data_IF_888670534274
#
_entry.id   IF_888670534274
#
_cell.length_a   1.000
_cell.length_b   1.000
_cell.length_c   1.000
_cell.angle_alpha   90.00
_cell.angle_beta   90.00
_cell.angle_gamma   90.00
#
_symmetry.space_group_name_H-M   'P 1'
#
loop_
_entity.id
_entity.type
_entity.pdbx_description
1 polymer ?
#
# COMPACT_ATOMS: atom_id res chain seq x y z
N UNK A 1 -64.35 -20.65 24.07
CA UNK A 1 -63.78 -21.32 25.02
C UNK A 1 -63.32 -22.42 24.36
N UNK A 2 -62.42 -22.85 23.77
CA UNK A 2 -61.60 -24.44 23.79
C UNK A 2 -59.79 -24.32 23.98
N UNK A 3 -60.06 -25.50 24.81
CA UNK A 3 -58.20 -25.27 25.64
C UNK A 3 -57.02 -25.86 24.44
N UNK A 4 -56.06 -25.58 24.49
CA UNK A 4 -55.10 -25.86 23.82
C UNK A 4 -54.21 -26.09 24.74
N UNK A 5 -54.12 -27.90 24.58
CA UNK A 5 -53.17 -28.34 25.25
C UNK A 5 -51.43 -28.44 24.82
N UNK A 6 -51.28 -28.25 25.46
CA UNK A 6 -49.19 -28.27 25.43
C UNK A 6 -48.69 -29.86 26.14
N UNK A 7 -48.03 -30.46 24.95
CA UNK A 7 -47.06 -31.64 25.70
C UNK A 7 -45.63 -31.67 26.20
N UNK A 8 -45.55 -31.89 27.28
CA UNK A 8 -44.58 -31.54 28.00
C UNK A 8 -43.41 -32.52 27.51
N UNK A 9 -42.30 -31.51 27.90
CA UNK A 9 -40.85 -31.95 27.38
C UNK A 9 -40.28 -33.44 28.25
N UNK A 10 -39.85 -34.11 26.97
CA UNK A 10 -38.72 -35.60 28.00
C UNK A 10 -36.95 -34.74 27.81
N UNK A 11 -36.93 -35.10 29.12
CA UNK A 11 -35.25 -34.81 28.87
C UNK A 11 -34.49 -35.74 28.60
N UNK A 12 -33.66 -35.87 27.44
CA UNK A 12 -32.49 -37.06 27.36
C UNK A 12 -31.11 -36.58 27.86
N UNK A 13 -30.05 -37.70 27.83
CA UNK A 13 -29.08 -37.36 28.85
C UNK A 13 -27.85 -36.60 28.05
N UNK A 14 -27.16 -35.37 28.90
CA UNK A 14 -26.29 -35.31 27.84
C UNK A 14 -25.15 -36.18 27.47
N UNK A 15 -24.72 -36.31 26.47
CA UNK A 15 -23.73 -37.14 25.96
C UNK A 15 -22.56 -36.12 25.70
N UNK A 16 -21.24 -36.38 26.07
CA UNK A 16 -20.01 -35.78 26.23
C UNK A 16 -19.34 -35.95 24.27
N UNK A 17 -19.25 -34.94 23.96
CA UNK A 17 -18.65 -34.86 22.66
C UNK A 17 -16.88 -35.02 23.16
N UNK A 18 -16.06 -36.02 22.30
CA UNK A 18 -14.63 -36.41 22.86
C UNK A 18 -14.07 -35.10 21.65
N UNK A 19 -12.91 -34.95 22.09
CA UNK A 19 -11.98 -33.82 21.57
C UNK A 19 -11.11 -34.68 19.97
N UNK A 20 -11.90 -34.07 18.89
CA UNK A 20 -10.72 -34.16 17.61
C UNK A 20 -9.66 -33.36 17.91
N UNK A 21 -8.30 -34.23 16.72
CA UNK A 21 -7.33 -34.05 17.43
C UNK A 21 -6.73 -32.71 16.11
N UNK A 22 -6.23 -31.77 17.24
CA UNK A 22 -5.72 -30.67 16.45
C UNK A 22 -4.94 -30.91 15.15
N UNK A 23 -5.17 -31.10 14.16
CA UNK A 23 -3.64 -31.20 13.21
C UNK A 23 -3.16 -29.86 12.71
N UNK A 24 -2.14 -29.10 13.33
CA UNK A 24 -1.70 -27.98 13.08
C UNK A 24 -1.19 -28.48 11.78
N UNK A 25 -1.25 -28.21 10.48
CA UNK A 25 -0.55 -27.74 9.11
C UNK A 25 0.29 -26.89 9.07
N UNK A 26 1.63 -27.17 9.43
CA UNK A 26 2.26 -25.60 9.19
C UNK A 26 2.78 -25.90 7.66
N UNK A 27 2.12 -24.68 7.24
CA UNK A 27 2.18 -24.37 6.18
C UNK A 27 4.03 -23.65 6.06
N UNK A 28 4.66 -24.78 4.95
CA UNK A 28 6.02 -24.60 4.52
C UNK A 28 6.10 -23.81 3.12
N UNK A 29 6.53 -22.73 3.13
CA UNK A 29 6.56 -22.48 1.72
C UNK A 29 7.99 -22.40 1.64
N UNK A 30 8.30 -23.48 0.63
CA UNK A 30 9.57 -23.55 -0.08
C UNK A 30 10.19 -22.66 -0.88
N UNK A 31 11.10 -22.01 -0.54
CA UNK A 31 11.40 -20.47 -1.48
C UNK A 31 12.39 -21.69 -1.87
N UNK A 32 12.57 -21.68 -3.30
CA UNK A 32 13.61 -22.33 -3.86
C UNK A 32 14.84 -21.01 -4.36
N UNK A 33 15.70 -20.89 -3.84
CA UNK A 33 16.92 -20.13 -4.18
C UNK A 33 17.59 -21.17 -5.36
N UNK A 34 18.06 -20.61 -6.49
CA UNK A 34 18.56 -20.96 -7.69
C UNK A 34 20.51 -20.63 -7.18
N UNK A 35 21.14 -21.62 -6.98
CA UNK A 35 22.66 -21.69 -6.46
C UNK A 35 23.72 -21.01 -7.78
N UNK A 36 24.01 -20.14 -7.36
CA UNK A 36 25.36 -19.55 -8.25
C UNK A 36 26.36 -20.34 -8.08
N UNK A 37 26.90 -21.10 -9.15
CA UNK A 37 27.99 -21.60 -9.21
C UNK A 37 29.15 -21.33 -10.52
N UNK A 38 30.18 -21.09 -9.76
CA UNK A 38 31.34 -21.29 -10.97
C UNK A 38 32.00 -20.75 -11.89
N UNK A 39 32.99 -19.91 -11.32
CA UNK A 39 33.70 -19.04 -12.62
C UNK A 39 34.79 -19.75 -13.11
N UNK A 40 35.12 -18.69 -14.08
CA UNK A 40 37.12 -18.85 -14.03
C UNK A 40 37.39 -19.36 -15.42
N UNK A 41 37.90 -18.13 -16.48
CA UNK A 41 39.15 -18.35 -17.27
C UNK A 41 38.91 -18.43 -18.92
N UNK A 42 40.08 -16.63 -18.65
CA UNK A 42 41.12 -16.94 -19.28
C UNK A 42 41.26 -16.35 -20.80
N UNK A 43 41.85 -15.12 -21.19
CA UNK A 43 42.87 -14.70 -22.03
C UNK A 43 42.38 -14.43 -23.35
N UNK A 44 43.02 -13.61 -24.29
CA UNK A 44 43.87 -12.58 -24.28
C UNK A 44 43.89 -12.04 -25.56
N UNK A 45 44.26 -11.02 -25.93
CA UNK A 45 44.99 -10.67 -27.10
C UNK A 45 44.36 -9.10 -27.98
N UNK A 46 45.19 -8.44 -27.76
CA UNK A 46 45.41 -7.15 -28.94
C UNK A 46 44.65 -6.17 -29.79
N UNK A 47 44.93 -5.08 -28.88
CA UNK A 47 45.33 -3.79 -29.90
C UNK A 47 45.16 -3.91 -31.26
N UNK A 48 44.46 -2.88 -31.68
CA UNK A 48 44.98 -1.47 -32.71
C UNK A 48 44.17 -0.39 -32.70
N UNK A 49 45.05 0.25 -33.20
CA UNK A 49 44.49 1.99 -33.10
C UNK A 49 45.05 2.64 -34.23
N UNK A 50 43.93 3.66 -34.45
CA UNK A 50 44.10 4.67 -35.16
C UNK A 50 43.34 4.43 -37.03
N UNK A 51 42.87 5.59 -37.59
CA UNK A 51 42.86 7.08 -37.60
C UNK A 51 41.96 7.76 -38.00
N UNK A 52 41.39 9.01 -37.75
CA UNK A 52 41.03 10.57 -37.94
C UNK A 52 40.15 10.52 -39.45
N UNK A 53 39.38 10.74 -39.22
CA UNK A 53 39.25 11.76 -40.46
C UNK A 53 38.13 13.05 -39.34
N UNK A 54 38.43 14.24 -40.37
CA UNK A 54 37.89 15.22 -39.42
C UNK A 54 37.57 16.22 -40.52
N UNK A 55 36.40 16.73 -40.36
CA UNK A 55 36.16 18.50 -40.94
C UNK A 55 34.68 18.71 -40.77
N UNK A 56 34.19 19.67 -40.42
CA UNK A 56 33.19 20.76 -39.64
C UNK A 56 32.13 21.26 -40.47
N UNK A 57 31.09 21.23 -39.56
CA UNK A 57 29.72 22.05 -40.02
C UNK A 57 29.52 23.33 -39.02
N UNK A 58 29.43 24.05 -39.90
CA UNK A 58 29.17 26.05 -39.37
C UNK A 58 27.99 25.91 -38.25
N UNK A 59 28.39 26.31 -37.61
CA UNK A 59 27.69 27.62 -37.11
C UNK A 59 26.96 28.53 -37.45
N UNK A 60 25.73 28.70 -37.78
CA UNK A 60 25.11 29.84 -38.48
C UNK A 60 24.00 30.73 -37.02
N UNK A 61 25.11 31.36 -36.33
CA UNK A 61 23.32 32.51 -35.33
C UNK A 61 23.16 33.34 -36.63
N UNK A 62 21.79 33.30 -35.83
CA UNK A 62 20.38 34.28 -36.63
C UNK A 62 20.28 35.18 -35.03
N UNK A 63 20.46 36.44 -34.75
CA UNK A 63 19.53 36.81 -33.55
C UNK A 63 18.69 37.53 -34.37
N UNK A 64 17.52 38.29 -33.08
CA UNK A 64 16.28 37.76 -32.82
C UNK A 64 15.14 38.81 -33.24
N UNK A 65 14.07 37.93 -33.35
CA UNK A 65 12.83 38.57 -33.18
C UNK A 65 11.86 38.63 -32.49
N UNK A 66 11.50 40.06 -31.22
CA UNK A 66 11.02 40.40 -30.80
C UNK A 66 8.85 40.21 -31.48
N UNK A 67 8.26 39.66 -30.33
CA UNK A 67 7.09 39.91 -30.77
C UNK A 67 6.20 38.85 -29.37
N UNK A 68 5.90 39.74 -28.91
CA UNK A 68 4.92 38.70 -27.47
C UNK A 68 3.85 38.33 -28.03
N UNK A 69 3.35 36.67 -27.60
CA UNK A 69 2.51 36.64 -26.98
C UNK A 69 2.44 35.56 -26.55
N UNK A 70 2.16 35.62 -25.64
CA UNK A 70 2.24 34.91 -23.61
C UNK A 70 1.29 33.61 -23.75
N UNK A 71 1.70 32.74 -24.44
CA UNK A 71 0.53 31.18 -24.55
C UNK A 71 1.20 30.40 -22.95
N UNK A 72 0.29 30.15 -21.85
CA UNK A 72 1.06 29.65 -20.65
C UNK A 72 1.06 28.45 -21.11
N UNK A 73 2.28 28.15 -20.96
CA UNK A 73 2.99 26.45 -21.35
C UNK A 73 2.34 25.37 -20.24
N UNK A 74 1.88 24.54 -20.79
CA UNK A 74 1.53 23.55 -20.04
C UNK A 74 2.33 22.60 -20.21
N UNK A 75 2.40 21.91 -18.45
CA UNK A 75 2.95 21.64 -18.39
C UNK A 75 3.50 19.81 -18.75
N UNK A 76 4.10 19.60 -18.87
CA UNK A 76 4.43 18.15 -19.41
C UNK A 76 2.97 16.89 -19.37
N UNK A 77 2.47 16.82 -20.86
CA UNK A 77 1.10 15.88 -20.78
C UNK A 77 1.91 14.84 -20.70
N UNK A 78 1.37 14.22 -20.07
CA UNK A 78 1.36 12.19 -19.44
C UNK A 78 0.95 12.36 -21.07
N UNK A 79 1.66 11.04 -21.74
CA UNK A 79 1.14 10.39 -22.33
C UNK A 79 0.37 9.28 -22.81
N UNK A 80 -0.92 8.96 -22.80
CA UNK A 80 -1.79 8.60 -22.87
C UNK A 80 -0.93 6.89 -22.46
N UNK A 81 -1.73 6.18 -22.05
CA UNK A 81 -1.42 4.64 -21.71
C UNK A 81 -2.21 3.95 -22.88
N UNK A 82 -1.44 3.14 -23.65
CA UNK A 82 -1.76 2.42 -24.32
C UNK A 82 -2.00 1.41 -24.23
N UNK A 83 -3.43 1.28 -24.36
CA UNK A 83 -4.70 -0.03 -23.47
C UNK A 83 -4.01 -1.16 -24.92
N UNK A 84 -4.46 -0.83 -26.28
CA UNK A 84 -4.45 -1.68 -27.19
C UNK A 84 -2.66 -2.34 -27.36
N UNK A 85 -1.69 -2.19 -26.98
CA UNK A 85 0.03 -2.41 -26.70
C UNK A 85 -0.35 -3.17 -25.43
N UNK A 86 -0.65 -3.09 -24.37
CA UNK A 86 -0.69 -3.62 -22.85
C UNK A 86 -1.39 -4.85 -23.69
N UNK A 87 -2.51 -5.02 -23.77
CA UNK A 87 -3.41 -5.96 -24.22
C UNK A 87 -3.31 -6.85 -25.06
N UNK A 88 -2.24 -6.49 -25.58
CA UNK A 88 -1.55 -7.21 -26.90
C UNK A 88 -0.58 -8.49 -26.30
N UNK A 89 0.50 -7.46 -25.58
CA UNK A 89 1.62 -7.70 -24.81
C UNK A 89 1.04 -8.56 -23.54
N UNK A 90 0.59 -8.81 -22.92
CA UNK A 90 0.49 -9.35 -21.76
C UNK A 90 -0.96 -10.15 -21.83
N UNK A 91 -1.49 -10.27 -23.31
CA UNK A 91 -2.32 -11.48 -23.60
C UNK A 91 -2.16 -12.55 -22.65
N UNK A 92 -3.66 -13.52 -22.21
CA UNK A 92 -3.70 -14.76 -22.09
C UNK A 92 -2.87 -14.93 -19.99
N UNK A 93 -2.25 -13.56 -19.79
CA UNK A 93 -1.82 -14.22 -18.05
C UNK A 93 -2.77 -14.19 -17.18
N UNK A 94 -4.58 -13.90 -17.76
CA UNK A 94 -5.61 -13.84 -16.92
C UNK A 94 -5.94 -12.44 -16.32
N UNK A 95 -4.91 -11.38 -17.37
CA UNK A 95 -5.13 -10.06 -17.30
C UNK A 95 -6.06 -9.46 -17.92
N UNK A 96 -6.86 -8.63 -18.06
CA UNK A 96 -7.85 -7.50 -19.01
C UNK A 96 -7.09 -5.88 -18.98
N UNK A 97 -7.00 -4.90 -19.81
CA UNK A 97 -6.87 -3.42 -19.42
C UNK A 97 -8.27 -2.67 -20.28
N UNK A 98 -8.97 -1.75 -19.69
CA UNK A 98 -10.25 -1.25 -19.76
C UNK A 98 -9.61 0.46 -19.82
N UNK A 99 -9.75 1.30 -20.56
CA UNK A 99 -9.57 2.23 -20.57
C UNK A 99 -10.88 3.21 -19.69
N UNK A 100 -9.87 4.01 -18.72
CA UNK A 100 -10.50 5.07 -17.74
C UNK A 100 -10.05 6.39 -17.83
N UNK A 101 -11.24 6.88 -19.04
CA UNK A 101 -10.59 8.45 -18.66
C UNK A 101 -9.15 8.51 -19.54
N UNK A 102 -7.94 9.21 -18.92
CA UNK A 102 -6.85 9.09 -19.35
C UNK A 102 -5.93 8.21 -18.76
N UNK A 103 -6.52 7.18 -17.98
CA UNK A 103 -6.05 6.08 -17.02
C UNK A 103 -6.48 5.07 -17.72
N UNK A 104 -5.15 3.60 -17.27
CA UNK A 104 -5.97 2.59 -17.95
C UNK A 104 -6.17 2.05 -16.46
N UNK A 105 -7.52 0.84 -16.02
CA UNK A 105 -8.28 -0.07 -15.34
C UNK A 105 -6.87 -1.46 -15.86
N UNK A 106 -6.29 -2.08 -15.00
CA UNK A 106 -6.09 -3.32 -15.10
C UNK A 106 -6.88 -4.40 -14.07
N UNK A 107 -7.48 -5.74 -14.72
CA UNK A 107 -8.04 -6.66 -14.19
C UNK A 107 -7.20 -7.75 -14.09
N UNK A 108 -7.18 -8.43 -12.84
CA UNK A 108 -6.25 -9.75 -12.63
C UNK A 108 -8.01 -10.85 -12.02
N UNK A 109 -7.88 -11.99 -12.87
CA UNK A 109 -9.21 -12.68 -12.35
C UNK A 109 -8.50 -14.42 -12.30
N UNK A 110 -8.34 -14.60 -11.39
CA UNK A 110 -8.19 -16.40 -10.79
C UNK A 110 -9.50 -17.12 -11.50
N UNK A 111 -9.01 -18.63 -11.93
CA UNK A 111 -10.24 -19.23 -11.69
C UNK A 111 -11.28 -19.33 -10.66
N UNK A 112 -10.53 -19.62 -9.65
CA UNK A 112 -11.49 -19.75 -8.01
C UNK A 112 -12.49 -18.34 -8.28
N UNK A 113 -12.67 -17.56 -8.60
CA UNK A 113 -13.39 -16.24 -8.87
C UNK A 113 -12.82 -15.01 -8.21
N UNK A 114 -12.01 -15.17 -7.59
CA UNK A 114 -10.95 -14.70 -6.91
C UNK A 114 -10.61 -12.87 -7.93
N UNK A 115 -10.74 -11.95 -8.13
CA UNK A 115 -10.71 -10.80 -8.25
C UNK A 115 -10.06 -9.65 -7.86
N UNK A 116 -9.19 -8.92 -8.64
CA UNK A 116 -7.96 -7.52 -8.22
C UNK A 116 -8.37 -6.55 -9.44
N UNK A 117 -8.65 -5.72 -8.77
CA UNK A 117 -8.49 -4.24 -10.06
C UNK A 117 -6.86 -3.24 -9.50
N UNK A 118 -6.63 -2.78 -10.42
CA UNK A 118 -5.55 -2.14 -10.60
C UNK A 118 -5.44 -0.75 -11.12
N UNK A 119 -4.59 0.34 -11.18
CA UNK A 119 -4.95 1.40 -12.05
C UNK A 119 -3.72 2.02 -12.01
N UNK A 120 -3.26 2.25 -13.73
CA UNK A 120 -2.38 3.14 -14.09
C UNK A 120 -2.74 4.32 -14.86
N UNK A 121 -1.62 5.10 -14.30
CA UNK A 121 -0.13 5.12 -13.85
C UNK A 121 0.07 5.15 -12.18
N UNK A 122 -1.67 5.56 -11.77
CA UNK A 122 -0.94 5.18 -10.08
C UNK A 122 -0.73 4.27 -9.31
N UNK A 123 -0.98 2.96 -9.88
CA UNK A 123 -0.70 1.95 -9.10
C UNK A 123 -1.51 1.65 -8.28
N UNK A 124 -2.84 2.43 -7.64
CA UNK A 124 -3.75 2.08 -7.19
C UNK A 124 -4.17 0.63 -7.26
N UNK A 125 -4.37 -0.22 -6.02
CA UNK A 125 -5.39 -0.94 -6.15
C UNK A 125 -7.05 -0.65 -5.66
N UNK A 126 -7.80 -0.83 -6.45
CA UNK A 126 -9.04 -0.16 -6.30
C UNK A 126 -10.14 -0.77 -5.91
N UNK A 127 -9.82 -2.47 -6.23
CA UNK A 127 -11.09 -3.53 -5.67
C UNK A 127 -9.99 -4.60 -5.66
N UNK A 128 -10.53 -5.11 -4.20
CA UNK A 128 -10.40 -6.59 -4.24
C UNK A 128 -11.37 -7.73 -4.16
N UNK A 129 -11.69 -8.41 -4.20
CA UNK A 129 -13.12 -9.61 -4.73
C UNK A 129 -12.45 -11.03 -3.79
N UNK A 130 -11.86 -11.37 -3.40
CA UNK A 130 -11.28 -12.98 -2.68
C UNK A 130 -12.59 -13.80 -2.57
N UNK A 131 -12.71 -15.12 -3.21
CA UNK A 131 -13.08 -16.34 -3.08
C UNK A 131 -13.30 -16.09 -1.66
N UNK A 132 -14.46 -16.24 -1.46
CA UNK A 132 -15.12 -16.67 0.32
C UNK A 132 -15.37 -17.87 0.36
N UNK A 133 -15.27 -18.85 1.39
CA UNK A 133 -15.64 -19.83 1.53
C UNK A 133 -17.10 -20.42 1.15
N UNK A 134 -18.20 -19.33 1.81
CA UNK A 134 -19.13 -19.63 0.69
C UNK A 134 -19.65 -19.24 -0.50
N UNK A 135 -18.51 -19.88 -1.23
CA UNK A 135 -18.44 -19.37 -2.83
C UNK A 135 -19.36 -18.42 -3.27
N UNK A 136 -19.37 -17.38 -2.97
CA UNK A 136 -19.28 -16.08 -3.23
C UNK A 136 -18.01 -15.01 -3.22
N UNK A 137 -17.93 -14.32 -3.68
CA UNK A 137 -16.89 -12.84 -3.64
C UNK A 137 -17.46 -11.81 -3.28
N UNK A 138 -16.82 -10.96 -2.09
CA UNK A 138 -16.75 -10.32 -1.53
C UNK A 138 -16.30 -8.94 -1.18
N UNK A 139 -16.16 -7.77 -1.88
CA UNK A 139 -15.38 -6.81 -2.01
C UNK A 139 -14.89 -6.27 -0.57
N UNK A 140 -13.46 -6.80 -0.45
CA UNK A 140 -12.85 -6.34 0.95
C UNK A 140 -12.19 -4.92 1.09
N UNK A 141 -11.76 -4.02 -0.31
CA UNK A 141 -11.21 -2.89 -0.40
C UNK A 141 -12.38 -1.69 -0.35
N UNK A 142 -12.10 -0.68 0.13
CA UNK A 142 -12.87 0.58 0.26
C UNK A 142 -12.01 1.29 -0.78
N UNK A 143 -13.35 2.11 -2.01
CA UNK A 143 -12.81 2.76 -2.67
C UNK A 143 -14.16 3.67 -2.95
N UNK A 144 -13.84 5.30 -3.00
CA UNK A 144 -14.88 6.36 -3.42
C UNK A 144 -14.57 7.29 -4.52
N UNK A 145 -15.29 7.24 -5.31
CA UNK A 145 -15.06 8.15 -5.82
C UNK A 145 -15.64 9.56 -5.37
N UNK A 146 -14.52 11.06 -5.82
CA UNK A 146 -15.03 12.15 -5.45
C UNK A 146 -14.78 13.12 -6.58
N UNK A 147 -15.32 14.63 -5.56
CA UNK A 147 -15.22 15.50 -7.43
C UNK A 147 -13.76 15.78 -6.48
N UNK A 148 -12.81 15.65 -7.74
CA UNK A 148 -11.29 16.55 -7.51
C UNK A 148 -11.27 17.81 -8.07
N UNK A 149 -10.04 18.84 -7.59
CA UNK A 149 -10.05 19.79 -8.57
C UNK A 149 -10.62 20.24 -9.90
N UNK A 150 -11.75 21.13 -9.79
CA UNK A 150 -11.79 21.62 -11.45
C UNK A 150 -13.04 20.50 -11.84
N UNK A 151 -13.69 19.68 -10.89
CA UNK A 151 -14.91 19.20 -11.17
C UNK A 151 -14.39 17.41 -11.79
N UNK A 152 -13.37 17.45 -11.67
CA UNK A 152 -12.65 15.97 -12.17
C UNK A 152 -12.53 14.79 -11.15
N UNK A 153 -13.58 13.80 -11.43
CA UNK A 153 -13.81 12.63 -10.96
C UNK A 153 -12.08 12.18 -10.64
N UNK A 154 -12.14 11.65 -8.98
CA UNK A 154 -10.97 11.04 -8.49
C UNK A 154 -11.33 10.36 -7.77
N UNK A 155 -10.41 9.03 -7.93
CA UNK A 155 -10.36 7.87 -7.19
C UNK A 155 -9.68 8.18 -5.49
N UNK A 156 -10.70 7.91 -3.90
CA UNK A 156 -9.58 7.69 -3.35
C UNK A 156 -9.95 6.59 -2.69
N UNK A 157 -9.10 5.62 -1.47
CA UNK A 157 -9.37 4.76 -0.80
C UNK A 157 -8.65 3.92 -1.46
N UNK A 158 -8.76 2.34 -1.41
CA UNK A 158 -7.58 1.43 -2.01
C UNK A 158 -7.07 1.30 -1.35
N UNK A 159 -5.70 0.23 -2.29
CA UNK A 159 -4.86 -0.10 -1.42
C UNK A 159 -3.76 0.72 -1.91
N UNK A 160 -2.50 1.60 -1.37
CA UNK A 160 -1.83 2.97 -2.06
C UNK A 160 -0.15 2.14 -1.49
N UNK A 161 0.31 2.89 -2.18
CA UNK A 161 2.24 2.55 -1.46
C UNK A 161 2.58 3.57 -1.59
N UNK A 162 2.70 4.39 -0.58
CA UNK A 162 3.34 5.71 -0.04
C UNK A 162 4.67 5.67 0.60
N UNK A 163 5.46 6.23 -0.57
CA UNK A 163 7.15 6.30 -0.52
C UNK A 163 7.63 7.75 -0.55
N UNK A 164 8.56 7.74 0.06
CA UNK A 164 9.19 9.16 -0.14
C UNK A 164 10.94 8.71 0.34
N UNK A 165 11.83 9.48 -0.35
CA UNK A 165 12.91 9.23 -0.49
C UNK A 165 13.48 10.99 -0.53
N UNK A 166 14.34 11.31 0.42
CA UNK A 166 14.96 12.20 0.91
C UNK A 166 16.60 11.93 0.59
N UNK A 167 17.36 12.62 -0.24
CA UNK A 167 18.92 12.77 -0.18
C UNK A 167 19.59 13.17 0.63
N UNK A 168 20.36 12.86 1.63
CA UNK A 168 21.37 13.68 2.73
C UNK A 168 21.86 14.97 2.00
N UNK A 169 21.32 16.09 2.69
CA UNK A 169 21.49 17.26 1.77
C UNK A 169 20.91 18.01 0.65
N UNK A 170 20.39 17.34 0.25
CA UNK A 170 19.05 17.69 -1.15
C UNK A 170 17.74 18.03 -0.87
N UNK A 171 17.90 19.59 -1.35
CA UNK A 171 16.59 20.15 -0.82
C UNK A 171 15.68 19.32 -2.27
N UNK A 172 14.83 18.21 -1.73
CA UNK A 172 13.89 17.23 -2.58
C UNK A 172 13.62 16.35 -1.93
N UNK A 173 12.34 15.87 -1.74
CA UNK A 173 11.71 14.71 -1.79
C UNK A 173 11.31 13.75 -3.14
N UNK A 174 11.97 12.94 -3.49
CA UNK A 174 11.40 11.60 -4.56
C UNK A 174 10.10 10.86 -3.82
N UNK A 175 8.96 11.28 -5.08
CA UNK A 175 7.94 10.16 -4.57
C UNK A 175 7.40 9.65 -5.97
N UNK A 176 7.09 8.64 -6.21
CA UNK A 176 6.51 7.82 -7.75
C UNK A 176 5.43 8.61 -7.70
N UNK A 177 4.67 9.53 -6.92
CA UNK A 177 3.39 10.88 -7.18
C UNK A 177 2.22 10.07 -8.51
N UNK A 178 2.29 8.43 -8.32
CA UNK A 178 1.43 8.15 -9.63
C UNK A 178 1.74 7.71 -10.54
N UNK A 179 3.11 7.88 -10.53
CA UNK A 179 4.10 7.95 -12.19
C UNK A 179 4.53 6.41 -12.07
N UNK A 180 3.81 5.37 -12.31
CA UNK A 180 4.09 3.65 -11.95
C UNK A 180 4.10 3.52 -13.35
N UNK A 181 4.89 3.00 -14.07
CA UNK A 181 4.84 2.59 -15.14
C UNK A 181 4.90 0.75 -14.86
N UNK A 182 4.12 0.04 -15.76
CA UNK A 182 3.86 -1.28 -16.15
C UNK A 182 4.67 -1.94 -16.40
N UNK A 183 5.60 -2.86 -15.71
CA UNK A 183 6.79 -3.64 -16.32
C UNK A 183 6.69 -5.20 -16.79
N UNK A 184 6.06 -5.61 -16.35
CA UNK A 184 5.67 -7.10 -16.35
C UNK A 184 4.29 -7.91 -16.10
N UNK A 185 4.01 -8.27 -16.15
CA UNK A 185 2.73 -9.49 -16.39
C UNK A 185 2.91 -10.77 -16.16
N UNK A 186 2.97 -11.63 -14.81
CA UNK A 186 3.46 -13.30 -14.48
C UNK A 186 2.41 -13.73 -14.25
N UNK A 187 2.28 -15.03 -14.36
CA UNK A 187 1.55 -16.21 -14.13
C UNK A 187 0.54 -16.51 -15.02
N UNK A 188 -0.83 -17.20 -14.31
CA UNK A 188 -1.92 -17.51 -14.65
C UNK A 188 -2.75 -17.34 -13.82
N UNK A 189 -4.41 -17.82 -14.34
CA UNK A 189 -5.25 -17.75 -13.75
C UNK A 189 -5.64 -18.95 -12.97
N UNK A 190 -4.65 -19.95 -12.95
CA UNK A 190 -4.87 -21.47 -12.30
C UNK A 190 -3.91 -21.08 -10.77
N UNK A 191 -2.67 -20.35 -10.93
CA UNK A 191 -2.12 -20.68 -9.46
C UNK A 191 -2.39 -18.63 -8.90
N UNK A 192 -1.68 -17.84 -9.64
CA UNK A 192 -1.54 -16.67 -9.52
C UNK A 192 -1.17 -15.70 -10.37
N UNK A 193 -1.78 -14.38 -10.28
CA UNK A 193 -1.39 -13.33 -11.29
C UNK A 193 -0.58 -12.26 -10.63
N UNK A 194 0.41 -11.91 -11.17
CA UNK A 194 1.70 -10.78 -10.71
C UNK A 194 1.42 -9.91 -11.87
N UNK A 195 1.94 -8.90 -11.19
CA UNK A 195 2.09 -7.29 -11.91
C UNK A 195 2.96 -6.77 -10.99
N UNK A 196 3.95 -6.12 -12.21
CA UNK A 196 5.28 -5.67 -11.74
C UNK A 196 5.16 -4.24 -12.30
N UNK A 197 5.17 -3.15 -11.87
CA UNK A 197 5.40 -2.07 -11.50
C UNK A 197 6.49 -1.22 -11.53
N UNK A 198 7.34 -0.21 -12.18
CA UNK A 198 8.37 0.61 -11.46
C UNK A 198 8.59 1.83 -11.63
N UNK A 199 8.83 2.53 -10.65
CA UNK A 199 8.50 4.18 -10.93
C UNK A 199 10.35 4.52 -10.78
N UNK A 200 11.20 5.00 -11.43
CA UNK A 200 12.46 5.99 -11.20
C UNK A 200 12.75 7.36 -11.21
N UNK A 201 13.19 7.41 -9.86
CA UNK A 201 13.60 9.15 -10.06
C UNK A 201 14.15 9.51 -11.56
N UNK A 202 14.21 11.12 -11.73
CA UNK A 202 15.00 11.34 -12.57
C UNK A 202 16.29 11.14 -12.63
N UNK A 203 17.40 11.58 -13.25
CA UNK A 203 18.97 11.98 -12.75
C UNK A 203 19.31 12.72 -12.19
N UNK A 204 18.36 13.90 -12.48
CA UNK A 204 18.96 15.22 -11.44
C UNK A 204 17.91 15.21 -9.60
N UNK A 205 17.08 14.07 -9.97
CA UNK A 205 16.50 13.67 -8.72
C UNK A 205 17.34 13.33 -7.48
N UNK A 206 16.64 13.77 -6.02
CA UNK A 206 17.61 12.67 -5.00
C UNK A 206 17.77 11.59 -4.98
N UNK A 207 19.15 10.98 -5.02
CA UNK A 207 19.54 9.59 -5.10
C UNK A 207 19.47 9.09 -6.12
N UNK A 208 19.14 8.94 -7.62
CA UNK A 208 18.64 8.49 -8.29
C UNK A 208 17.77 6.84 -8.22
N UNK A 209 16.99 7.05 -7.26
CA UNK A 209 16.14 6.30 -6.95
C UNK A 209 14.89 5.30 -7.56
N UNK A 210 15.45 4.07 -7.31
CA UNK A 210 14.20 3.34 -8.46
C UNK A 210 13.47 2.58 -7.37
N UNK A 211 12.16 2.82 -7.25
CA UNK A 211 11.10 1.98 -6.85
C UNK A 211 10.42 0.65 -7.99
N UNK A 212 10.00 -0.36 -7.16
CA UNK A 212 9.51 -1.23 -7.80
C UNK A 212 8.32 -1.64 -6.69
N UNK A 213 6.89 -1.54 -7.21
CA UNK A 213 5.96 -2.69 -6.77
C UNK A 213 5.47 -3.62 -7.13
N UNK A 214 5.03 -4.90 -6.63
CA UNK A 214 4.77 -5.91 -7.17
C UNK A 214 3.56 -6.62 -6.81
N UNK A 215 2.13 -6.35 -7.31
CA UNK A 215 1.04 -7.02 -6.97
C UNK A 215 0.63 -8.33 -7.68
N UNK A 216 0.39 -8.80 -6.24
CA UNK A 216 -0.06 -10.19 -6.73
C UNK A 216 -1.03 -11.07 -6.39
N UNK A 217 -2.35 -11.06 -7.01
CA UNK A 217 -3.55 -11.87 -6.90
C UNK A 217 -2.98 -13.17 -6.82
N UNK A 218 -3.11 -13.96 -5.01
CA UNK A 218 -3.27 -15.65 -5.17
C UNK A 218 -4.24 -15.80 -4.50
N UNK A 219 -4.57 -17.47 -5.04
CA UNK A 219 -5.87 -17.57 -4.19
C UNK A 219 -6.27 -17.55 -3.23
N UNK A 220 -5.74 -17.50 -2.02
CA UNK A 220 -5.88 -17.21 -0.70
C UNK A 220 -5.86 -15.55 0.28
N UNK A 221 -4.81 -14.93 -0.94
CA UNK A 221 -4.39 -13.79 -0.53
C UNK A 221 -3.88 -12.39 -1.50
N UNK A 222 -4.24 -11.51 -0.99
CA UNK A 222 -3.62 -10.28 -2.66
C UNK A 222 -2.08 -9.71 -1.97
N UNK A 223 -1.32 -9.82 -2.52
CA UNK A 223 0.21 -9.69 -2.02
C UNK A 223 0.61 -8.20 -2.68
N UNK A 224 1.21 -7.10 -1.64
CA UNK A 224 1.85 -6.18 -2.34
C UNK A 224 3.62 -5.92 -1.61
N UNK A 225 4.24 -6.20 -2.99
CA UNK A 225 5.56 -6.57 -2.75
C UNK A 225 6.21 -5.12 -2.85
N UNK A 226 6.99 -4.28 -2.34
CA UNK A 226 7.91 -3.38 -2.44
C UNK A 226 9.46 -3.30 -2.15
N UNK A 227 10.01 -2.50 -3.02
CA UNK A 227 11.42 -2.32 -3.25
C UNK A 227 11.94 -1.27 -3.46
N UNK A 228 12.52 -0.65 -2.82
CA UNK A 228 13.69 0.89 -3.13
C UNK A 228 15.22 0.74 -3.09
N UNK A 229 15.15 0.87 -4.22
CA UNK A 229 16.79 0.85 -4.70
C UNK A 229 17.39 2.50 -4.69
N UNK A 230 18.57 2.55 -3.92
CA UNK A 230 19.62 3.85 -4.15
C UNK A 230 20.41 3.79 -5.21
N UNK A 231 20.09 4.41 -6.73
CA UNK A 231 20.39 4.36 -7.58
C UNK A 231 22.10 4.89 -7.55
N UNK A 232 22.04 5.52 -6.55
CA UNK A 232 23.52 6.68 -7.00
C UNK A 232 24.90 6.01 -6.85
N UNK A 233 25.72 6.99 -7.65
CA UNK A 233 26.85 6.39 -7.53
C UNK A 233 27.47 6.13 -6.11
N UNK A 234 28.73 5.41 -5.56
CA UNK A 234 29.20 5.04 -4.50
C UNK A 234 29.77 6.30 -3.70
N UNK A 235 30.35 7.41 -4.52
CA UNK A 235 30.60 8.45 -3.89
C UNK A 235 29.56 9.20 -2.88
N UNK A 236 28.25 9.27 -3.40
CA UNK A 236 27.09 10.15 -3.25
C UNK A 236 26.66 9.53 -1.87
N UNK A 237 25.75 10.81 -0.96
CA UNK A 237 25.45 10.91 0.19
C UNK A 237 24.51 9.56 0.45
N UNK A 238 24.04 9.02 1.33
CA UNK A 238 22.87 7.88 1.54
C UNK A 238 21.60 8.36 1.24
N UNK A 239 20.97 7.68 1.32
CA UNK A 239 18.94 7.94 0.93
C UNK A 239 18.41 7.85 2.04
N UNK A 240 17.38 8.50 2.73
CA UNK A 240 16.56 8.04 3.76
C UNK A 240 15.05 8.07 2.89
N UNK A 241 14.64 6.31 3.34
CA UNK A 241 13.44 6.18 2.76
C UNK A 241 12.52 5.78 3.84
N UNK A 242 11.02 6.58 3.46
CA UNK A 242 9.69 6.18 4.11
C UNK A 242 8.69 5.67 3.37
N UNK A 243 8.41 4.54 4.23
CA UNK A 243 7.52 3.84 3.32
C UNK A 243 6.18 3.07 4.40
N UNK A 244 4.90 3.55 3.50
CA UNK A 244 3.61 3.24 3.99
C UNK A 244 2.79 2.06 3.00
N UNK A 245 1.91 1.44 3.70
CA UNK A 245 1.17 1.03 2.70
C UNK A 245 0.06 1.04 3.13
N UNK A 246 -0.95 1.37 3.31
CA UNK A 246 -2.26 2.09 3.69
C UNK A 246 -3.30 0.85 2.95
N UNK A 247 -4.23 0.31 3.55
CA UNK A 247 -5.29 -0.98 3.38
C UNK A 247 -5.93 0.25 3.34
N UNK A 248 -7.14 0.64 3.00
CA UNK A 248 -9.02 1.28 3.24
C UNK A 248 -9.60 0.15 3.40
N UNK A 249 -9.60 -0.78 4.27
CA UNK A 249 -10.46 -1.97 4.32
C UNK A 249 -11.89 -1.38 4.77
N UNK A 250 -12.87 -1.86 3.67
CA UNK A 250 -14.57 -1.47 3.95
C UNK A 250 -14.86 -2.70 4.95
N UNK A 251 -15.91 -2.02 5.76
CA UNK A 251 -16.48 -2.14 6.60
C UNK A 251 -17.68 -1.99 6.75
N UNK A 252 -18.41 -2.57 7.85
CA UNK A 252 -20.02 -1.85 8.10
C UNK A 252 -20.16 -0.95 8.84
N UNK A 253 -19.55 -1.05 9.65
CA UNK A 253 -19.26 0.71 10.17
C UNK A 253 -18.00 0.03 10.83
N UNK A 254 -17.33 1.67 11.64
CA UNK A 254 -16.30 1.10 12.51
C UNK A 254 -16.73 1.26 13.53
N UNK A 255 -17.68 1.04 14.45
CA UNK A 255 -18.75 0.60 15.30
C UNK A 255 -18.60 -1.11 15.97
N UNK A 256 -18.53 -1.39 14.52
CA UNK A 256 -19.16 -3.11 14.15
C UNK A 256 -17.62 -3.59 14.25
N UNK A 257 -16.39 -2.82 14.20
CA UNK A 257 -15.04 -3.24 13.95
C UNK A 257 -14.23 -3.26 14.55
N UNK A 258 -13.53 -4.40 14.86
CA UNK A 258 -12.21 -4.48 16.03
C UNK A 258 -11.04 -5.14 15.11
N UNK A 259 -9.45 -4.86 15.84
CA UNK A 259 -8.87 -4.82 15.64
C UNK A 259 -8.33 -6.35 16.65
N UNK A 260 -7.78 -7.22 16.44
CA UNK A 260 -7.71 -8.51 16.73
C UNK A 260 -5.66 -8.50 16.94
N UNK A 261 -5.13 -8.71 18.47
CA UNK A 261 -3.71 -8.91 18.71
C UNK A 261 -3.01 -7.86 18.55
N UNK A 262 -3.46 -6.80 18.71
CA UNK A 262 -2.28 -5.82 19.31
C UNK A 262 -2.28 -5.80 20.98
N UNK A 263 -2.79 -6.35 21.58
CA UNK A 263 -2.31 -6.65 22.77
C UNK A 263 -0.77 -6.08 23.11
N UNK A 264 -0.54 -5.36 23.80
CA UNK A 264 1.06 -5.42 24.49
C UNK A 264 1.61 -4.61 23.31
N UNK A 265 1.17 -4.07 22.43
CA UNK A 265 1.81 -3.25 20.94
C UNK A 265 1.38 -1.50 21.71
N UNK A 266 2.56 -0.87 21.75
CA UNK A 266 2.41 0.57 22.47
C UNK A 266 2.13 1.20 21.11
N UNK A 267 1.83 2.70 21.13
CA UNK A 267 1.16 2.88 19.95
C UNK A 267 1.61 4.82 19.91
N UNK A 268 1.58 5.81 19.01
CA UNK A 268 1.70 7.11 18.85
C UNK A 268 0.60 7.25 18.52
N UNK A 269 -0.25 8.19 19.14
CA UNK A 269 -1.22 8.80 17.77
C UNK A 269 -0.40 9.93 16.98
N UNK A 270 -0.93 9.83 16.10
CA UNK A 270 -0.40 10.42 14.49
C UNK A 270 -1.51 10.95 14.24
N UNK A 271 -1.29 12.32 13.35
CA UNK A 271 -1.78 13.27 12.06
C UNK A 271 -2.60 11.75 11.05
N UNK A 272 -3.45 11.86 10.53
CA UNK A 272 -3.83 10.98 9.35
C UNK A 272 -3.29 11.04 8.05
N UNK A 273 -2.75 9.96 7.68
CA UNK A 273 -1.48 9.70 6.39
C UNK A 273 -2.10 10.91 5.19
N UNK A 274 -1.88 12.00 4.96
CA UNK A 274 -2.46 12.54 3.68
C UNK A 274 -1.18 12.40 2.63
N UNK A 275 -2.45 11.47 1.49
CA UNK A 275 -1.91 10.78 0.39
C UNK A 275 -2.80 10.89 -0.69
N UNK A 276 -2.77 11.26 -1.96
CA UNK A 276 -3.91 11.58 -2.53
C UNK A 276 -5.19 10.87 -3.02
N UNK A 277 -4.91 9.80 -2.59
CA UNK A 277 -5.90 8.55 -2.39
C UNK A 277 -6.69 8.67 -1.23
N UNK A 278 -6.45 9.49 -0.20
CA UNK A 278 -6.29 9.72 1.50
C UNK A 278 -8.33 9.60 1.29
N UNK A 279 -8.78 9.52 2.27
CA UNK A 279 -10.53 9.57 2.67
C UNK A 279 -10.42 10.06 4.16
N UNK A 280 -10.43 11.27 4.42
CA UNK A 280 -10.21 12.08 5.55
C UNK A 280 -11.85 12.89 5.93
N UNK A 281 -12.39 12.50 6.88
CA UNK A 281 -13.63 13.30 7.17
C UNK A 281 -13.58 14.75 7.53
N UNK A 282 -14.38 15.23 6.67
CA UNK A 282 -14.25 16.99 7.04
C UNK A 282 -14.41 17.22 8.59
N UNK A 283 -15.19 16.45 9.04
CA UNK A 283 -14.87 17.02 10.88
C UNK A 283 -14.30 15.75 11.54
N UNK A 284 -13.45 15.23 10.90
CA UNK A 284 -12.51 14.13 11.64
C UNK A 284 -11.55 14.80 13.07
N UNK A 285 -11.12 15.98 12.63
CA UNK A 285 -10.17 16.31 13.47
C UNK A 285 -10.86 17.31 14.48
N UNK A 286 -12.17 17.25 14.50
CA UNK A 286 -12.78 17.60 15.77
C UNK A 286 -13.36 16.58 16.53
N UNK A 287 -13.61 15.98 15.88
CA UNK A 287 -13.83 14.18 16.94
C UNK A 287 -12.70 13.96 17.56
N UNK A 288 -11.60 13.52 16.51
CA UNK A 288 -10.54 13.09 17.39
C UNK A 288 -9.96 14.14 18.62
N UNK A 289 -10.20 15.69 18.51
CA UNK A 289 -9.85 16.70 19.69
C UNK A 289 -10.92 16.33 20.82
N UNK A 290 -11.97 15.33 20.29
CA UNK A 290 -13.09 15.15 21.68
C UNK A 290 -12.72 13.50 22.19
N UNK A 291 -12.14 13.06 20.99
CA UNK A 291 -12.16 11.74 21.95
C UNK A 291 -10.60 11.18 22.68
N UNK A 292 -9.92 12.42 21.85
CA UNK A 292 -8.50 12.22 22.50
C UNK A 292 -8.43 12.81 23.95
N UNK A 293 -8.00 12.35 24.80
CA UNK A 293 -7.81 12.51 26.25
C UNK A 293 -6.73 14.10 26.46
N UNK A 294 -6.69 14.41 28.03
CA UNK A 294 -6.13 15.87 28.03
C UNK A 294 -4.49 15.53 28.03
N UNK A 295 -4.44 14.77 27.90
CA UNK A 295 -2.27 14.62 27.18
C UNK A 295 -2.15 14.84 25.86
N UNK A 296 -3.25 14.37 25.21
CA UNK A 296 -2.95 14.48 23.24
C UNK A 296 -3.20 15.69 23.21
N UNK A 297 -4.29 17.36 24.16
CA UNK A 297 -4.58 18.07 23.60
C UNK A 297 -3.24 19.05 23.79
N UNK A 298 -2.10 18.98 24.16
CA UNK A 298 -1.00 19.76 23.87
C UNK A 298 0.22 19.10 23.20
N UNK A 299 0.79 18.43 22.46
CA UNK A 299 1.36 18.13 21.53
C UNK A 299 1.03 17.77 20.18
N UNK A 300 1.30 18.76 19.62
CA UNK A 300 1.67 18.69 17.63
C UNK A 300 0.66 19.39 16.65
N UNK A 301 0.87 20.49 16.44
CA UNK A 301 0.25 21.30 15.63
C UNK A 301 0.57 21.01 14.01
N UNK A 302 0.58 20.32 13.26
CA UNK A 302 0.39 19.94 11.80
C UNK A 302 1.47 19.32 11.36
N UNK A 303 1.31 18.45 10.53
CA UNK A 303 1.69 18.06 9.12
C UNK A 303 1.80 16.31 9.47
N UNK A 304 0.66 15.62 8.97
CA UNK A 304 0.10 14.01 8.91
C UNK A 304 1.45 13.23 8.17
N UNK A 305 1.44 12.27 7.23
CA UNK A 305 3.00 11.36 6.86
C UNK A 305 4.09 12.16 6.93
N UNK A 306 4.08 14.01 7.10
CA UNK A 306 5.80 14.14 7.41
C UNK A 306 5.83 14.25 8.46
N UNK A 307 5.79 13.62 9.65
CA UNK A 307 6.50 13.56 10.74
C UNK A 307 6.91 11.65 10.97
N UNK A 308 6.07 11.24 9.93
CA UNK A 308 6.44 9.67 9.73
C UNK A 308 7.49 9.76 8.80
N UNK A 309 7.42 10.59 7.79
CA UNK A 309 8.42 10.25 6.56
C UNK A 309 9.06 11.19 6.43
N UNK A 310 9.35 12.65 6.93
CA UNK A 310 10.37 13.53 6.89
C UNK A 310 11.61 13.83 7.57
N UNK A 311 11.68 12.75 8.79
CA UNK A 311 12.46 12.82 9.89
C UNK A 311 13.63 13.78 10.00
N UNK A 312 12.13 14.80 10.57
CA UNK A 312 12.68 16.05 10.73
C UNK A 312 13.52 16.36 12.13
N UNK A 313 14.64 16.75 11.46
CA UNK A 313 15.92 16.67 12.82
C UNK A 313 15.87 18.00 13.39
N UNK A 314 14.65 18.43 13.88
CA UNK A 314 14.58 19.71 14.62
C UNK A 314 14.95 19.44 16.02
N UNK A 315 16.45 19.45 16.67
CA UNK A 315 17.05 19.31 17.86
C UNK A 315 16.37 18.88 18.87
N UNK A 316 16.87 17.51 18.96
CA UNK A 316 16.61 16.83 20.68
C UNK A 316 16.52 15.69 20.54
N UNK A 317 17.46 14.79 21.47
CA UNK A 317 17.34 13.04 21.03
C UNK A 317 17.16 12.51 22.12
N UNK A 318 15.12 13.38 22.03
CA UNK A 318 14.58 12.75 22.74
C UNK A 318 13.54 11.63 22.21
N UNK A 319 13.81 10.05 22.06
CA UNK A 319 13.07 8.90 21.65
C UNK A 319 11.71 9.76 22.08
N UNK A 320 10.71 9.72 21.09
CA UNK A 320 9.58 10.03 21.73
C UNK A 320 8.84 9.26 22.55
N UNK A 321 8.41 9.05 23.69
CA UNK A 321 8.06 8.33 24.42
C UNK A 321 6.93 7.79 23.86
N UNK A 322 5.88 6.46 23.67
CA UNK A 322 4.86 5.75 23.45
C UNK A 322 3.50 6.68 24.19
N UNK A 323 2.45 7.34 23.63
CA UNK A 323 1.53 7.89 24.15
C UNK A 323 0.29 6.81 24.62
N UNK A 324 1.06 5.10 25.00
CA UNK A 324 0.20 4.28 25.78
C UNK A 324 0.33 2.81 24.71
N UNK A 325 -0.05 1.83 25.80
CA UNK A 325 0.05 0.53 25.28
C UNK A 325 -1.24 -0.06 25.42
N UNK A 326 -1.73 -1.04 24.14
CA UNK A 326 -3.12 -1.68 23.86
C UNK A 326 -3.24 -2.76 25.16
N UNK A 327 -3.93 -2.55 25.97
CA UNK A 327 -4.15 -3.50 27.31
C UNK A 327 -4.67 -4.82 27.11
N UNK A 328 -5.58 -4.07 26.14
CA UNK A 328 -6.71 -5.67 26.11
C UNK A 328 -6.61 -6.39 24.31
N UNK A 329 -7.25 -7.46 24.18
CA UNK A 329 -6.89 -8.79 23.18
C UNK A 329 -7.48 -7.87 21.29
N UNK A 330 -8.22 -7.17 21.96
CA UNK A 330 -8.79 -6.63 20.67
C UNK A 330 -8.72 -5.05 21.03
N UNK A 331 -9.08 -3.90 19.70
CA UNK A 331 -9.22 -2.63 20.10
C UNK A 331 -10.09 -2.38 19.11
N UNK A 332 -11.40 -1.90 19.90
CA UNK A 332 -12.10 -1.42 18.96
C UNK A 332 -12.28 -0.07 18.34
N UNK A 333 -12.62 -0.16 17.15
CA UNK A 333 -12.73 0.66 15.96
C UNK A 333 -13.67 2.17 15.99
N UNK A 334 -14.40 1.99 17.06
CA UNK A 334 -15.41 3.17 17.28
C UNK A 334 -15.02 4.35 17.55
N UNK A 335 -13.85 5.01 18.16
CA UNK A 335 -13.71 6.11 17.87
C UNK A 335 -12.89 6.99 17.24
N UNK A 336 -12.74 7.72 16.45
CA UNK A 336 -12.02 8.72 15.81
C UNK A 336 -10.56 8.35 15.81
N UNK A 337 -9.50 7.92 15.38
CA UNK A 337 -8.12 7.96 15.97
C UNK A 337 -7.56 7.43 14.75
N UNK A 338 -6.15 7.97 14.74
CA UNK A 338 -4.70 7.45 13.97
C UNK A 338 -3.56 7.64 14.83
N UNK A 339 -3.19 5.80 14.83
CA UNK A 339 -1.64 5.27 15.85
C UNK A 339 -0.95 4.73 14.77
N UNK A 340 0.31 4.80 15.14
CA UNK A 340 0.79 4.41 14.84
C UNK A 340 1.88 3.38 15.98
N UNK A 341 1.94 2.15 15.60
CA UNK A 341 2.10 1.14 16.39
C UNK A 341 3.59 0.59 16.57
N UNK A 342 4.44 0.53 17.44
CA UNK A 342 5.05 0.02 17.26
C UNK A 342 5.46 -1.43 18.18
N UNK A 343 6.27 -2.42 18.19
CA UNK A 343 6.32 -3.90 18.87
C UNK A 343 4.71 -4.91 18.28
N UNK A 344 4.07 -3.85 17.17
CA UNK A 344 2.93 -4.55 16.60
C UNK A 344 3.39 -6.25 16.21
N UNK A 345 2.38 -7.45 16.25
CA UNK A 345 2.77 -8.80 15.24
C UNK A 345 3.03 -8.05 14.28
N UNK A 346 3.49 -9.43 13.53
CA UNK A 346 3.78 -9.90 12.24
C UNK A 346 2.58 -9.92 11.47
N UNK A 347 1.55 -10.36 12.18
CA UNK A 347 0.05 -11.17 11.57
C UNK A 347 -1.25 -10.38 12.77
N UNK A 348 -1.53 -9.58 12.05
CA UNK A 348 -2.93 -9.34 13.19
C UNK A 348 -4.53 -9.65 12.29
N UNK A 349 -5.57 -9.45 12.76
CA UNK A 349 -6.62 -9.60 12.33
C UNK A 349 -7.74 -8.49 12.62
N UNK A 350 -7.91 -7.45 11.55
CA UNK A 350 -9.54 -6.41 11.31
C UNK A 350 -10.78 -7.81 11.25
N UNK A 351 -11.40 -7.56 12.46
CA UNK A 351 -12.59 -8.40 12.34
C UNK A 351 -13.72 -7.34 12.37
N UNK A 352 -15.09 -7.39 11.70
CA UNK A 352 -16.03 -6.52 11.08
C UNK A 352 -17.49 -8.03 11.57
N UNK A 353 -18.14 -7.40 12.41
CA UNK A 353 -19.34 -8.27 13.11
C UNK A 353 -20.58 -7.61 12.13
N UNK A 354 -21.00 -6.95 11.72
CA UNK A 354 -21.69 -6.39 10.63
C UNK A 354 -21.51 -7.19 9.26
N UNK A 355 -20.70 -7.27 8.92
CA UNK A 355 -20.32 -7.77 7.34
C UNK A 355 -19.96 -9.57 7.64
N UNK A 356 -19.46 -9.67 9.10
CA UNK A 356 -19.40 -11.42 9.67
C UNK A 356 -18.00 -11.65 8.41
N UNK A 357 -17.54 -11.27 8.47
CA UNK A 357 -15.75 -11.39 7.88
C UNK A 357 -14.77 -10.91 8.88
N UNK A 358 -13.62 -11.45 8.08
CA UNK A 358 -12.38 -10.89 9.34
C UNK A 358 -11.78 -11.14 8.20
N UNK A 359 -10.36 -9.61 7.99
CA UNK A 359 -9.50 -9.86 7.11
C UNK A 359 -8.46 -10.05 7.86
N UNK A 360 -7.34 -10.89 7.30
CA UNK A 360 -6.23 -10.92 8.07
C UNK A 360 -4.81 -10.52 7.33
N UNK A 361 -4.36 -9.42 7.87
CA UNK A 361 -2.74 -8.59 7.27
C UNK A 361 -1.52 -9.23 8.19
N UNK A 362 -0.71 -9.75 7.19
CA UNK A 362 1.14 -10.56 7.42
C UNK A 362 1.42 -9.05 6.63
N UNK A 363 2.95 -8.98 7.79
CA UNK A 363 3.63 -8.13 6.95
C UNK A 363 5.23 -8.52 7.35
N UNK A 364 6.04 -8.05 6.53
CA UNK A 364 7.87 -8.34 6.18
C UNK A 364 8.14 -7.40 6.04
N UNK A 365 9.46 -7.06 6.82
CA UNK A 365 10.53 -6.09 6.18
C UNK A 365 9.74 -4.63 7.09
N UNK A 366 8.76 -4.17 7.54
CA UNK A 366 8.28 -3.22 7.85
C UNK A 366 8.12 -3.50 9.52
N UNK A 367 8.36 -2.51 10.59
CA UNK A 367 8.68 -2.58 11.83
C UNK A 367 7.34 -2.13 12.59
N UNK A 368 6.94 -0.78 11.78
CA UNK A 368 5.68 -0.18 12.26
C UNK A 368 4.37 -1.01 11.43
N UNK A 369 3.10 -0.49 12.24
CA UNK A 369 1.82 -0.62 12.27
C UNK A 369 0.61 0.58 11.82
N UNK A 370 0.41 1.19 10.82
CA UNK A 370 -0.58 2.46 10.77
C UNK A 370 -1.81 1.97 10.77
N UNK A 371 -2.66 2.75 11.78
CA UNK A 371 -4.00 2.30 11.75
C UNK A 371 -4.88 3.75 11.76
N UNK A 372 -5.70 3.90 10.89
CA UNK A 372 -6.16 5.15 11.65
C UNK A 372 -8.05 3.93 11.40
N UNK A 373 -8.81 5.01 12.16
CA UNK A 373 -10.81 5.21 11.75
C UNK A 373 -11.25 6.25 11.99
N UNK A 374 -12.15 6.32 10.68
CA UNK A 374 -12.88 7.82 11.01
C UNK A 374 -13.68 7.80 11.98
N UNK A 375 -14.01 7.07 13.26
CA UNK A 375 -14.79 6.68 13.90
C UNK A 375 -16.56 6.41 13.40
N UNK A 376 -17.14 6.26 14.65
CA UNK A 376 -18.73 5.26 14.45
C UNK A 376 -19.47 6.76 14.40
N UNK A 377 -19.20 7.85 13.99
CA UNK A 377 -20.47 8.65 14.30
C UNK A 377 -21.04 8.57 12.50
N UNK A 378 -20.41 8.20 11.65
CA UNK A 378 -21.22 8.13 10.14
C UNK A 378 -22.02 7.20 10.00
N UNK A 379 -23.16 7.17 9.12
CA UNK A 379 -23.68 6.25 8.89
C UNK A 379 -23.42 4.35 8.23
N UNK A 380 -23.90 3.94 8.65
CA UNK A 380 -23.46 2.45 8.16
C UNK A 380 -23.56 2.08 6.73
N UNK A 381 -22.60 1.71 6.48
CA UNK A 381 -22.40 1.24 4.73
C UNK A 381 -22.06 1.98 4.06
N UNK A 382 -21.79 3.35 4.83
CA UNK A 382 -21.73 4.82 4.02
C UNK A 382 -20.40 4.96 3.45
N UNK A 383 -20.13 6.15 2.97
CA UNK A 383 -18.71 7.01 2.42
C UNK A 383 -17.86 6.73 3.80
N UNK A 384 -17.76 6.82 4.71
CA UNK A 384 -16.81 6.56 5.66
C UNK A 384 -16.67 4.84 6.46
N UNK A 385 -17.50 4.31 5.89
CA UNK A 385 -17.47 2.91 6.69
C UNK A 385 -16.28 2.11 6.03
N UNK A 386 -15.24 2.90 6.54
CA UNK A 386 -14.00 1.59 6.01
C UNK A 386 -13.00 2.06 7.40
N UNK A 387 -11.78 0.86 7.38
CA UNK A 387 -10.69 1.73 8.33
C UNK A 387 -9.60 1.51 7.35
N UNK A 388 -8.57 1.92 7.72
CA UNK A 388 -7.23 1.80 6.98
C UNK A 388 -6.14 1.26 8.08
N UNK A 389 -5.78 0.21 7.56
CA UNK A 389 -4.63 -0.62 8.31
C UNK A 389 -3.19 -0.61 7.07
N UNK A 390 -2.41 -0.88 7.78
CA UNK A 390 -0.97 -0.69 6.52
C UNK A 390 -0.18 -1.14 7.59
N UNK A 391 1.55 -1.36 7.17
CA UNK A 391 2.82 -1.49 7.63
C UNK A 391 3.00 -0.42 7.06
N UNK A 392 3.90 0.02 8.08
CA UNK A 392 4.80 1.64 8.15
C UNK A 392 6.05 1.25 8.96
N UNK A 393 7.46 1.97 8.16
CA UNK A 393 8.28 2.62 8.58
C UNK A 393 7.85 3.42 10.20
N UNK A 394 8.58 2.69 10.99
CA UNK A 394 8.73 3.77 12.27
C UNK A 394 9.37 5.00 12.08
N UNK A 395 10.39 4.62 11.99
CA UNK A 395 12.09 5.75 11.30
C UNK A 395 12.27 5.68 10.18
N UNK A 396 12.18 6.72 9.07
CA UNK A 396 13.16 6.49 8.00
C UNK A 396 14.00 5.34 8.15
N UNK A 397 14.25 4.49 7.02
CA UNK A 397 15.56 3.91 6.55
C UNK A 397 16.33 4.46 5.62
N UNK A 398 17.92 4.21 6.59
CA UNK A 398 18.83 4.73 5.53
C UNK A 398 19.73 3.77 4.89
N UNK A 399 19.50 4.13 3.36
CA UNK A 399 20.47 3.12 2.47
C UNK A 399 21.32 3.86 1.94
N UNK A 400 22.54 3.07 1.80
CA UNK A 400 23.78 3.42 0.94
C UNK A 400 23.73 3.56 -0.28
N UNK A 401 24.47 3.74 -1.29
CA UNK A 401 24.47 4.03 -2.43
C UNK A 401 24.50 2.73 -3.09
N UNK A 402 23.57 1.74 -3.54
CA UNK A 402 24.08 0.97 -4.52
C UNK A 402 23.02 -0.33 -3.18
N UNK A 403 22.20 0.20 -2.19
CA UNK A 403 21.36 -0.54 -1.50
C UNK A 403 19.92 -0.57 -1.93
N UNK A 404 19.48 -1.79 -1.46
CA UNK A 404 17.89 -2.11 -1.65
C UNK A 404 17.15 -2.19 -0.71
N UNK A 405 16.13 -1.51 -0.35
CA UNK A 405 15.12 -2.34 1.21
C UNK A 405 14.29 -3.00 0.57
N UNK A 406 13.68 -4.00 1.12
CA UNK A 406 12.34 -4.70 0.83
C UNK A 406 11.59 -4.33 1.98
N UNK A 407 10.21 -4.38 1.50
CA UNK A 407 8.84 -4.33 2.45
C UNK A 407 8.05 -5.39 1.81
N UNK A 408 6.94 -6.11 2.49
CA UNK A 408 5.59 -7.12 1.48
C UNK A 408 4.80 -6.74 2.92
N UNK A 409 3.47 -7.31 2.23
CA UNK A 409 2.27 -7.01 2.86
C UNK A 409 0.95 -8.03 2.49
N UNK A 410 0.32 -8.56 2.96
CA UNK A 410 -0.26 -9.98 2.47
C UNK A 410 -1.66 -9.89 3.27
N UNK A 411 -2.91 -8.88 2.34
CA UNK A 411 -3.72 -9.30 2.60
C UNK A 411 -4.85 -10.34 2.24
N UNK A 412 -4.72 -11.72 3.56
CA UNK A 412 -5.44 -12.70 3.58
C UNK A 412 -6.79 -13.11 3.52
N UNK A 413 -6.88 -13.81 3.37
CA UNK A 413 -8.75 -14.01 2.68
C UNK A 413 -9.29 -14.13 3.95
N UNK A 414 -10.55 -13.86 4.24
CA UNK A 414 -11.27 -14.21 5.60
C UNK A 414 -11.71 -15.44 5.72
N UNK A 415 -10.95 -15.89 6.31
CA UNK A 415 -11.10 -17.70 7.05
C UNK A 415 -12.46 -17.56 8.15
N UNK A 416 -13.07 -18.62 7.68
CA UNK A 416 -14.30 -19.42 8.79
C UNK A 416 -13.84 -18.84 10.13
#
# INVERSE_FOLDING_TARGET
MAAFCTPAATAAPHGTPTPLPSSRKHIVMCLSSPKLGGGGGGGGGQKARLSSSTAPHQVRALAPATGADQEAAAGPSATPVNVEYLAAEFAGHGVSFEPVGGSCAVKMRLRNGSVAHLMLPSGLVTSYKPAMWHGTVTEVIHTNVAEGPGGRAVIRGGVTVDLRCAGAGADGVWSPGGSWSLRDVRGSPNSSIEIELAAAAAAAAPGNASARCVVTLHREALATEVSVTNNAPATSSPMALSCVVSNHLRVSTPDATYALGLQGSEYRSVEPALSEFSIVPPDYRAAWQSSAGTGARQLWASRGLDMILSGSRDRGGVVAEPDGEEDDDYKHMTDAMCRLYSHAPREFTIMDRGRRNSVRLHRRGFEGLYVFSPGSQYEWYGKYAYVVVGPATLEPVVLGPGDTWQGAQYLLNPSP
#
